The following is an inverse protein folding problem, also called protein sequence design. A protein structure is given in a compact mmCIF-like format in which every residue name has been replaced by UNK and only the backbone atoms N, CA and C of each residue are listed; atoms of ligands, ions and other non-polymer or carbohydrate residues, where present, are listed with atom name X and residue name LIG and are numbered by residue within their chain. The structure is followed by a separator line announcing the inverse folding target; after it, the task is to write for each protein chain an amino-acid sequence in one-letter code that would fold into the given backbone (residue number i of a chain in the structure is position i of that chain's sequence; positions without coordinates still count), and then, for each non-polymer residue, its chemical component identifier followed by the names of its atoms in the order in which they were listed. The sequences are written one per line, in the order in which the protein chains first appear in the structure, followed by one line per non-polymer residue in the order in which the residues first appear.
data_IF_371026119237
#
_entry.id   IF_371026119237
#
_cell.length_a   1.000
_cell.length_b   1.000
_cell.length_c   1.000
_cell.angle_alpha   90.00
_cell.angle_beta   90.00
_cell.angle_gamma   90.00
#
_symmetry.space_group_name_H-M   'P 1'
#
loop_
_entity.id
_entity.type
_entity.pdbx_description
1 polymer ?
#
# COMPACT_ATOMS: atom_id res chain seq x y z
N UNK A 1 -0.85 -4.32 0.32
CA UNK A 1 0.36 -4.05 1.44
C UNK A 1 1.43 -4.01 0.66
N UNK A 2 2.24 -3.25 0.77
CA UNK A 2 3.67 -3.19 0.31
C UNK A 2 4.86 -2.75 1.25
N UNK A 3 5.76 -3.44 1.81
CA UNK A 3 6.70 -3.38 2.46
C UNK A 3 8.31 -3.73 2.27
N UNK A 4 9.08 -2.87 2.38
CA UNK A 4 10.96 -3.46 2.62
C UNK A 4 10.93 -4.30 3.29
N UNK A 5 10.05 -4.72 4.85
CA UNK A 5 10.50 -5.98 5.62
C UNK A 5 10.45 -7.12 4.80
N UNK A 6 11.32 -7.73 6.11
CA UNK A 6 11.16 -9.31 5.00
C UNK A 6 9.46 -10.20 5.20
N UNK A 7 10.01 -10.85 4.29
CA UNK A 7 8.83 -12.05 4.36
C UNK A 7 7.76 -12.18 5.39
N UNK A 8 8.43 -13.04 6.30
CA UNK A 8 7.80 -13.66 7.30
C UNK A 8 7.07 -12.74 7.91
N UNK A 9 7.86 -11.28 8.37
CA UNK A 9 7.37 -9.90 9.34
C UNK A 9 6.43 -9.47 8.58
N UNK A 10 6.21 -9.40 7.45
CA UNK A 10 4.74 -9.00 6.57
C UNK A 10 3.84 -9.89 6.17
N UNK A 11 3.99 -11.47 6.51
CA UNK A 11 2.82 -12.09 6.59
C UNK A 11 2.35 -12.15 8.45
N UNK A 12 3.37 -11.76 9.32
CA UNK A 12 2.83 -11.76 10.76
C UNK A 12 1.63 -10.63 10.51
N UNK A 13 2.59 -9.60 9.95
CA UNK A 13 1.79 -8.02 9.87
C UNK A 13 0.30 -8.50 9.48
N UNK A 14 0.39 -8.59 8.23
CA UNK A 14 -0.84 -9.29 7.49
C UNK A 14 -2.01 -10.18 7.93
N UNK A 15 -1.37 -11.28 8.59
CA UNK A 15 -2.19 -11.96 9.90
C UNK A 15 -3.09 -10.82 10.65
N UNK A 16 -2.22 -10.14 11.70
CA UNK A 16 -2.81 -9.20 12.80
C UNK A 16 -4.25 -8.65 11.99
N UNK A 17 -3.67 -7.99 10.60
CA UNK A 17 -4.59 -7.28 10.17
C UNK A 17 -5.73 -7.38 9.55
N UNK A 18 -6.00 -9.26 10.09
CA UNK A 18 -7.06 -9.95 8.74
C UNK A 18 -6.93 -9.99 7.76
N UNK A 19 -5.83 -9.66 6.74
CA UNK A 19 -5.39 -9.73 5.44
C UNK A 19 -5.11 -11.28 5.35
N UNK A 20 -5.59 -11.82 4.04
CA UNK A 20 -5.49 -13.48 3.60
C UNK A 20 -3.80 -13.26 3.50
N UNK A 21 -3.19 -14.15 3.92
CA UNK A 21 -1.51 -14.14 4.00
C UNK A 21 -1.04 -14.17 2.98
N UNK A 22 -1.37 -13.51 1.90
CA UNK A 22 -0.61 -13.78 0.45
C UNK A 22 0.24 -12.89 0.35
N UNK A 23 1.54 -12.75 1.46
CA UNK A 23 2.31 -11.95 0.94
C UNK A 23 3.37 -12.48 -0.42
N UNK A 24 3.61 -11.60 -1.08
CA UNK A 24 4.76 -12.13 -2.34
C UNK A 24 5.88 -11.63 -1.91
N UNK A 25 7.16 -12.30 -2.64
CA UNK A 25 8.25 -11.72 -2.75
C UNK A 25 8.48 -10.92 -4.08
N UNK A 26 8.81 -9.10 -3.73
CA UNK A 26 8.67 -8.10 -4.80
C UNK A 26 9.37 -8.64 -5.86
N UNK A 27 10.58 -9.19 -6.21
CA UNK A 27 11.25 -10.18 -7.20
C UNK A 27 10.17 -10.32 -8.17
N UNK A 28 9.14 -10.86 -8.05
CA UNK A 28 7.83 -11.12 -8.89
C UNK A 28 7.45 -10.52 -9.47
N UNK A 29 7.86 -8.79 -9.30
CA UNK A 29 7.34 -8.08 -9.94
C UNK A 29 8.58 -7.85 -11.51
N UNK A 30 9.70 -8.06 -11.66
CA UNK A 30 10.55 -7.62 -12.34
C UNK A 30 11.29 -9.40 -13.08
N UNK A 31 10.11 -10.23 -12.90
CA UNK A 31 10.31 -11.36 -13.41
C UNK A 31 10.54 -11.46 -15.41
N UNK A 32 11.57 -11.14 -16.31
CA UNK A 32 11.53 -11.28 -17.73
C UNK A 32 10.76 -12.53 -18.47
N UNK A 33 11.23 -13.53 -17.61
CA UNK A 33 9.45 -14.56 -18.16
C UNK A 33 8.58 -14.86 -18.11
N UNK A 34 7.90 -13.78 -17.34
CA UNK A 34 6.38 -13.79 -16.92
C UNK A 34 5.65 -12.13 -17.72
N UNK A 35 5.16 -12.30 -18.53
CA UNK A 35 4.07 -11.49 -19.54
C UNK A 35 3.52 -10.39 -18.25
N UNK A 36 3.52 -9.24 -18.73
CA UNK A 36 2.63 -8.11 -17.79
C UNK A 36 1.55 -8.61 -17.49
N UNK A 37 0.77 -9.09 -18.21
CA UNK A 37 -0.96 -9.50 -17.91
C UNK A 37 -0.70 -10.43 -16.73
N UNK A 38 0.15 -11.73 -16.46
CA UNK A 38 0.49 -12.40 -15.49
C UNK A 38 0.95 -11.89 -14.10
N UNK A 39 1.84 -11.11 -14.38
CA UNK A 39 2.43 -10.26 -13.04
C UNK A 39 1.28 -9.12 -12.47
N UNK A 40 0.47 -8.58 -13.28
CA UNK A 40 -0.94 -7.69 -12.80
C UNK A 40 -1.51 -8.74 -12.15
N UNK A 41 -1.90 -9.61 -13.02
CA UNK A 41 -3.02 -10.79 -12.23
C UNK A 41 -2.33 -11.24 -10.79
N UNK A 42 -1.58 -11.36 -10.87
CA UNK A 42 -0.81 -11.66 -9.30
C UNK A 42 -0.69 -10.18 -8.66
N UNK A 43 -0.66 -9.05 -8.99
CA UNK A 43 -0.82 -8.02 -8.01
C UNK A 43 -2.24 -7.95 -7.64
N UNK A 44 -3.11 -7.99 -8.40
CA UNK A 44 -4.93 -7.99 -8.27
C UNK A 44 -4.94 -9.65 -6.98
N UNK A 45 -4.07 -10.61 -7.45
CA UNK A 45 -4.89 -11.82 -6.22
C UNK A 45 -3.70 -11.67 -5.03
N UNK A 46 -2.65 -10.89 -4.66
CA UNK A 46 -1.93 -10.86 -3.60
C UNK A 46 -2.43 -10.04 -2.44
N UNK A 47 -1.96 -9.93 -1.27
CA UNK A 47 -2.55 -9.41 -0.21
C UNK A 47 -1.23 -8.10 -0.39
N UNK A 48 -0.20 -8.45 -0.73
CA UNK A 48 0.99 -8.14 -0.62
C UNK A 48 2.40 -8.42 -1.00
N UNK A 49 3.45 -7.45 -1.03
CA UNK A 49 4.75 -7.65 -1.48
C UNK A 49 5.81 -7.62 -0.52
N UNK A 50 6.93 -7.94 -0.34
CA UNK A 50 7.81 -7.91 0.84
C UNK A 50 9.31 -7.39 -0.12
N UNK A 51 10.06 -7.09 0.74
CA UNK A 51 11.68 -6.86 0.35
C UNK A 51 10.97 -5.91 -0.97
N UNK A 52 10.41 -5.21 -0.76
CA UNK A 52 9.66 -4.02 -1.84
C UNK A 52 10.84 -2.92 -1.66
N UNK A 53 11.44 -2.32 -3.28
CA UNK A 53 12.16 -1.09 -3.29
C UNK A 53 11.06 -0.33 -3.87
N UNK A 54 12.05 1.46 -3.54
CA UNK A 54 11.04 2.29 -4.42
C UNK A 54 10.19 2.26 -6.03
N UNK A 55 11.45 1.35 -6.83
CA UNK A 55 10.95 0.97 -8.00
C UNK A 55 10.07 0.37 -8.31
N UNK A 56 9.91 -0.66 -6.88
CA UNK A 56 8.49 -2.04 -7.21
C UNK A 56 7.42 -1.11 -7.10
N UNK A 57 7.12 -0.25 -6.06
CA UNK A 57 6.38 0.92 -5.64
C UNK A 57 5.65 1.27 -6.87
N UNK A 58 6.36 2.00 -7.48
CA UNK A 58 6.19 2.57 -8.82
C UNK A 58 5.49 1.74 -9.81
N UNK A 59 6.47 0.40 -10.22
CA UNK A 59 5.84 -0.50 -10.54
C UNK A 59 4.18 -1.52 -10.64
N UNK A 60 3.92 -1.92 -9.47
CA UNK A 60 2.40 -1.98 -8.60
C UNK A 60 1.36 -1.25 -9.10
N UNK A 61 1.56 0.28 -9.01
CA UNK A 61 0.92 1.45 -9.75
C UNK A 61 0.90 1.59 -10.67
N UNK A 62 1.79 1.54 -11.94
CA UNK A 62 1.76 1.14 -13.02
C UNK A 62 0.68 -0.07 -13.81
N UNK A 63 1.12 -1.17 -13.07
CA UNK A 63 0.27 -2.31 -13.52
C UNK A 63 -0.78 -2.55 -13.16
N UNK A 64 -0.97 -2.30 -12.10
CA UNK A 64 -2.45 -1.92 -11.65
C UNK A 64 -3.47 -0.66 -12.46
N UNK A 65 -2.68 0.62 -12.75
CA UNK A 65 -3.54 1.10 -13.79
C UNK A 65 -4.09 0.58 -14.96
N UNK A 66 -2.66 0.20 -15.69
CA UNK A 66 -2.87 -0.56 -17.42
C UNK A 66 -4.08 -1.42 -17.00
N UNK A 67 -4.67 -1.84 -16.15
CA UNK A 67 -5.61 -2.86 -16.30
C UNK A 67 -7.06 -1.83 -16.24
N UNK A 68 -7.17 -1.09 -15.99
CA UNK A 68 -7.83 0.38 -15.65
C UNK A 68 -8.80 0.27 -13.89
N UNK A 69 -7.35 -0.50 -13.56
CA UNK A 69 -7.87 0.16 -11.68
C UNK A 69 -7.88 1.48 -11.07
N UNK A 70 -8.29 2.04 -10.62
CA UNK A 70 -8.13 3.04 -9.90
C UNK A 70 -6.75 3.03 -8.62
N UNK A 71 -6.03 3.63 -8.53
CA UNK A 71 -4.77 3.12 -7.51
C UNK A 71 -4.67 4.36 -6.55
N UNK A 72 -4.95 4.13 -5.31
CA UNK A 72 -4.16 5.11 -4.30
C UNK A 72 -3.03 4.88 -3.55
N UNK A 73 -2.52 5.23 -3.41
CA UNK A 73 -1.01 4.79 -2.69
C UNK A 73 -0.68 5.92 -1.55
N UNK A 74 -0.49 5.02 -0.29
CA UNK A 74 -0.06 6.15 0.59
C UNK A 74 1.47 5.99 0.95
N UNK A 75 1.84 7.27 1.38
CA UNK A 75 3.12 7.18 1.69
C UNK A 75 3.60 8.44 2.98
N UNK A 76 5.15 8.48 3.13
CA UNK A 76 5.24 8.98 4.24
C UNK A 76 6.82 9.94 3.70
N UNK A 77 7.92 9.20 3.12
CA UNK A 77 9.13 9.05 2.37
C UNK A 77 9.23 9.81 1.13
N UNK A 78 10.29 10.49 0.95
CA UNK A 78 10.78 10.87 0.04
C UNK A 78 10.56 9.78 -1.27
N UNK A 79 11.64 8.65 -0.70
CA UNK A 79 11.14 7.29 -1.33
C UNK A 79 9.61 6.92 -2.33
N UNK A 80 8.62 7.28 -2.15
CA UNK A 80 7.48 7.63 -2.46
C UNK A 80 6.51 8.48 -3.35
N UNK A 81 7.39 9.49 -2.74
CA UNK A 81 6.84 10.68 -3.59
C UNK A 81 6.68 10.43 -5.71
N UNK A 82 7.32 9.25 -6.16
CA UNK A 82 7.24 8.88 -7.37
C UNK A 82 6.13 8.19 -7.70
N UNK A 83 5.88 7.20 -6.99
CA UNK A 83 4.59 6.59 -6.53
C UNK A 83 3.22 7.26 -6.43
N UNK A 84 3.02 8.33 -4.99
CA UNK A 84 2.54 9.02 -4.61
C UNK A 84 2.17 9.69 -5.89
N UNK A 85 2.89 10.03 -6.73
CA UNK A 85 2.19 11.43 -7.82
C UNK A 85 2.07 10.43 -9.02
N UNK A 86 2.32 9.51 -9.37
CA UNK A 86 1.96 7.89 -10.36
C UNK A 86 0.83 7.63 -9.87
N UNK A 87 0.35 7.83 -8.58
CA UNK A 87 -1.37 6.79 -8.18
C UNK A 87 -2.74 8.19 -8.47
N UNK A 88 -3.43 7.36 -8.97
CA UNK A 88 -4.33 8.04 -8.94
C UNK A 88 -5.19 8.65 -7.91
N UNK A 89 -4.86 9.00 -6.91
CA UNK A 89 -4.48 9.42 -5.92
C UNK A 89 -3.47 9.43 -4.40
N UNK A 90 -2.63 10.51 -4.56
CA UNK A 90 -1.35 10.13 -3.39
C UNK A 90 -2.08 10.76 -2.12
N UNK A 91 -1.12 10.13 -1.42
CA UNK A 91 -1.93 10.21 0.08
C UNK A 91 -0.96 9.92 1.23
N UNK A 92 -0.67 11.52 1.45
CA UNK A 92 0.76 11.57 2.18
C UNK A 92 0.20 11.15 3.78
N UNK A 93 0.49 10.74 4.69
CA UNK A 93 -0.02 10.64 6.09
C UNK A 93 0.92 11.50 7.04
N UNK A 94 0.20 11.52 8.27
CA UNK A 94 1.07 12.62 9.61
C UNK A 94 2.29 12.65 9.54
N UNK A 95 3.13 13.73 9.98
CA UNK A 95 4.45 13.49 9.64
C UNK A 95 5.12 13.22 8.61
N UNK A 96 4.55 13.10 7.19
CA UNK A 96 5.37 12.20 6.07
C UNK A 96 6.83 13.87 5.84
N UNK A 97 7.19 13.80 5.38
CA UNK A 97 8.50 14.30 4.54
C UNK A 97 7.80 15.38 3.53
N UNK A 98 8.14 16.80 3.41
CA UNK A 98 8.12 17.69 2.89
C UNK A 98 7.63 17.33 1.19
N UNK A 99 8.75 15.99 0.82
CA UNK A 99 8.69 16.01 -0.73
C UNK A 99 7.18 14.70 -0.88
N UNK A 100 7.39 14.09 0.15
CA UNK A 100 6.27 13.13 0.23
C UNK A 100 4.59 13.94 0.17
N UNK A 101 4.51 15.05 1.18
CA UNK A 101 3.44 16.04 0.92
C UNK A 101 3.37 17.04 -0.24
N UNK A 102 4.74 17.37 -0.80
CA UNK A 102 4.10 18.09 -2.20
C UNK A 102 3.75 16.48 -3.31
N UNK A 103 4.09 15.70 -2.89
CA UNK A 103 3.83 14.75 -4.23
C UNK A 103 2.33 13.89 -4.13
N UNK A 104 1.82 14.44 -3.02
CA UNK A 104 0.36 13.92 -2.30
C UNK A 104 -0.03 14.62 -2.95
N UNK A 105 -1.45 14.16 -3.27
CA UNK A 105 -2.89 15.00 -3.39
C UNK A 105 -3.91 15.38 -2.14
N UNK A 106 -3.54 14.43 -1.40
CA UNK A 106 -3.99 14.40 0.27
C UNK A 106 -3.29 14.24 1.05
N UNK A 107 -3.16 14.86 1.83
CA UNK A 107 -2.31 14.79 2.93
C UNK A 107 -3.01 15.03 4.68
N UNK A 108 -2.47 13.58 5.53
CA UNK A 108 -3.28 13.79 6.84
C UNK A 108 -2.81 14.65 7.67
N UNK A 109 -3.73 15.70 8.54
CA UNK A 109 -2.89 16.56 9.42
C UNK A 109 -2.77 15.74 10.61
N UNK A 110 -3.86 15.22 11.26
CA UNK A 110 -3.59 13.90 12.54
C UNK A 110 -3.17 12.49 12.21
N UNK A 111 -3.12 11.98 13.08
CA UNK A 111 -3.11 10.03 12.75
C UNK A 111 -4.85 10.44 12.67
N UNK A 112 -4.92 9.87 11.96
CA UNK A 112 -6.10 9.43 11.51
C UNK A 112 -6.62 8.37 11.91
N UNK A 113 -7.59 7.67 12.48
CA UNK A 113 -7.92 6.63 12.72
C UNK A 113 -8.68 5.76 11.20
N UNK A 114 -9.17 4.71 11.47
CA UNK A 114 -9.41 3.92 9.84
C UNK A 114 -10.73 4.23 9.45
N UNK A 115 -11.84 4.93 10.48
CA UNK A 115 -13.31 5.55 10.14
C UNK A 115 -13.00 6.26 9.06
N UNK A 116 -12.18 7.13 8.73
CA UNK A 116 -12.04 8.48 7.93
C UNK A 116 -11.38 7.94 6.59
N UNK A 117 -10.80 6.87 6.15
CA UNK A 117 -10.63 6.14 5.17
C UNK A 117 -11.37 5.37 3.88
N UNK A 118 -13.06 5.41 4.63
CA UNK A 118 -14.07 5.17 3.66
C UNK A 118 -14.30 5.93 2.73
N UNK A 119 -13.87 7.34 2.55
CA UNK A 119 -13.83 8.16 1.61
C UNK A 119 -13.96 7.87 0.01
N UNK A 120 -13.13 6.38 -0.08
CA UNK A 120 -12.94 6.01 -1.46
C UNK A 120 -13.02 4.21 -1.40
N UNK A 121 -14.31 4.41 -2.10
CA UNK A 121 -14.74 3.00 -1.48
C UNK A 121 -14.73 1.97 -3.28
N UNK A 122 -14.12 2.77 -4.49
CA UNK A 122 -13.57 2.10 -5.61
C UNK A 122 -12.70 1.97 -6.18
N UNK A 123 -11.55 2.47 -5.34
CA UNK A 123 -9.90 2.85 -5.25
C UNK A 123 -9.56 1.28 -4.42
N UNK A 124 -8.71 1.00 -5.17
CA UNK A 124 -7.00 0.02 -4.65
C UNK A 124 -6.68 0.25 -3.84
N UNK A 125 -6.62 0.21 -2.84
CA UNK A 125 -5.40 1.11 -2.00
C UNK A 125 -3.93 0.07 -1.47
N UNK A 126 -3.21 0.83 -2.24
CA UNK A 126 -1.53 0.12 -1.70
C UNK A 126 -1.13 0.72 -0.91
N UNK A 127 -0.72 -0.09 0.42
CA UNK A 127 -0.53 0.77 1.45
C UNK A 127 1.16 0.30 1.80
N UNK A 128 1.29 1.22 2.79
CA UNK A 128 3.14 1.13 2.38
C UNK A 128 4.08 1.36 3.72
N UNK A 129 3.39 1.20 4.94
CA UNK A 129 3.59 0.91 6.18
C UNK A 129 2.82 0.13 6.97
N UNK A 130 3.53 -0.96 8.00
CA UNK A 130 2.82 -1.63 8.95
C UNK A 130 2.16 -1.34 9.79
N UNK A 131 2.82 0.26 10.17
CA UNK A 131 2.08 1.15 11.62
C UNK A 131 0.91 1.91 11.82
N UNK A 132 0.46 2.03 10.68
CA UNK A 132 -0.71 2.64 9.63
C UNK A 132 -1.98 1.56 10.28
N UNK A 133 -1.23 0.11 9.73
CA UNK A 133 -1.92 -0.97 9.80
C UNK A 133 -1.99 -1.25 11.32
N UNK A 134 -1.44 -1.50 12.38
CA UNK A 134 -1.50 -1.67 13.55
C UNK A 134 -2.36 -1.05 14.33
N UNK A 135 -2.55 0.52 13.90
CA UNK A 135 -3.59 1.10 14.94
C UNK A 135 -4.93 0.89 14.10
N UNK A 136 -5.11 0.17 12.96
CA UNK A 136 -6.25 -0.19 12.11
C UNK A 136 -7.19 -1.41 13.12
N UNK A 137 -6.77 -2.08 13.77
CA UNK A 137 -6.74 -3.27 14.63
C UNK A 137 -7.26 -2.85 15.91
N UNK A 138 -6.54 -2.36 16.66
CA UNK A 138 -6.39 -1.74 17.95
C UNK A 138 -7.47 -1.17 18.37
N UNK A 139 -8.20 -0.10 17.23
CA UNK A 139 -9.18 0.89 17.49
C UNK A 139 -10.84 -0.33 17.07
N UNK A 140 -10.80 -1.37 16.15
CA UNK A 140 -11.89 -2.14 15.70
C UNK A 140 -12.05 -3.19 16.83
N UNK A 141 -11.08 -3.71 17.17
CA UNK A 141 -11.66 -4.54 18.89
C UNK A 141 -11.71 -4.11 19.78
N UNK A 142 -11.76 -2.78 20.25
CA UNK A 142 -12.18 -1.90 20.88
C UNK A 142 -13.41 -1.78 20.88
N UNK A 143 -14.15 -1.32 19.64
CA UNK A 143 -15.20 -0.72 19.41
C UNK A 143 -16.28 -1.84 19.18
N UNK A 144 -15.51 -3.16 18.40
CA UNK A 144 -16.56 -4.58 18.56
C UNK A 144 -17.03 -4.90 19.36
N UNK A 145 -16.50 -4.96 20.74
CA UNK A 145 -16.58 -5.32 22.21
C UNK A 145 -17.48 -4.37 23.04
N UNK A 146 -18.10 -3.22 22.56
CA UNK A 146 -19.07 -2.50 23.04
C UNK A 146 -20.53 -2.53 23.03
#
# INVERSE_FOLDING_TARGET
MITGDQQVIAKEVARRLGMQRTILDASLLINPLESEETITERCIAADGFAHVIPEHKFRVVELLQNKGILVAMTGDGVNDAPALKKANVGIAVHGCTDAARAAADIVFVCVCSPLEYSLLPETYMVFQHTTIWSQYQEHWITECNQ
#
